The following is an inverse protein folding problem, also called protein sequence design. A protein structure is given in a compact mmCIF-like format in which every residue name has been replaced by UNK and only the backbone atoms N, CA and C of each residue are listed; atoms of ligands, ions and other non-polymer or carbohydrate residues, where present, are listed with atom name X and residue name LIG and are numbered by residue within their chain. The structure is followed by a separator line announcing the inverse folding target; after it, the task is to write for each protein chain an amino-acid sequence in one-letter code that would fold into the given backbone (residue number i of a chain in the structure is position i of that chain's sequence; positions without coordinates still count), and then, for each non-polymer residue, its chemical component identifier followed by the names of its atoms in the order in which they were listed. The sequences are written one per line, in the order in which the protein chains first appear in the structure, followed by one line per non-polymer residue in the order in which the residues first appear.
data_IF_251799716153
#
_entry.id   IF_251799716153
#
_cell.length_a   1.000
_cell.length_b   1.000
_cell.length_c   1.000
_cell.angle_alpha   90.00
_cell.angle_beta   90.00
_cell.angle_gamma   90.00
#
_symmetry.space_group_name_H-M   'P 1'
#
loop_
_entity.id
_entity.type
_entity.pdbx_description
1 polymer ?
#
# COMPACT_ATOMS: atom_id res chain seq x y z
N UNK A 1 -21.21 -10.55 -8.36
CA UNK A 1 -20.12 -10.47 -7.69
C UNK A 1 -19.81 -9.98 -6.17
N UNK A 2 -19.23 -10.69 -5.88
CA UNK A 2 -19.13 -10.36 -4.13
C UNK A 2 -18.74 -8.52 -3.84
N UNK A 3 -18.81 -7.86 -3.26
CA UNK A 3 -18.62 -6.57 -2.72
C UNK A 3 -16.96 -6.80 -2.25
N UNK A 4 -16.38 -5.57 -2.86
CA UNK A 4 -14.79 -5.28 -2.87
C UNK A 4 -14.52 -5.10 -1.37
N UNK A 5 -13.59 -5.87 -0.71
CA UNK A 5 -12.78 -5.38 0.98
C UNK A 5 -11.69 -4.97 0.67
N UNK A 6 -11.42 -3.71 1.62
CA UNK A 6 -9.98 -2.95 2.13
C UNK A 6 -9.20 -4.01 2.53
N UNK A 7 -7.88 -4.23 2.07
CA UNK A 7 -6.82 -4.67 3.43
C UNK A 7 -6.15 -3.72 3.33
N UNK A 8 -5.85 -3.28 4.52
CA UNK A 8 -5.01 -2.04 5.84
C UNK A 8 -3.38 -3.13 5.80
N UNK A 9 -2.55 -2.46 5.50
CA UNK A 9 -1.05 -3.35 5.73
C UNK A 9 -0.58 -2.06 6.72
N UNK A 10 -0.90 -3.03 8.30
CA UNK A 10 -0.70 -2.53 9.64
C UNK A 10 0.72 -2.60 10.37
N UNK A 11 0.76 -3.84 9.99
CA UNK A 11 1.80 -4.61 10.60
C UNK A 11 3.26 -3.79 11.35
N UNK A 12 3.28 -3.29 9.91
CA UNK A 12 4.83 -2.21 10.22
C UNK A 12 5.12 -1.27 10.97
N UNK A 13 3.39 -0.99 11.47
CA UNK A 13 2.82 0.25 12.43
C UNK A 13 4.04 0.00 13.91
N UNK A 14 5.09 0.74 14.20
CA UNK A 14 5.57 1.39 15.63
C UNK A 14 6.85 1.13 15.64
N UNK A 15 8.08 0.44 14.11
CA UNK A 15 9.29 -0.29 14.94
C UNK A 15 10.27 0.95 14.34
N UNK A 16 10.05 2.33 14.44
CA UNK A 16 10.99 3.33 14.09
C UNK A 16 11.02 4.21 14.75
N UNK A 17 10.23 4.44 15.56
CA UNK A 17 9.75 5.47 16.70
C UNK A 17 9.66 5.50 18.56
N UNK A 18 9.93 3.89 18.77
CA UNK A 18 9.21 3.57 19.98
C UNK A 18 8.08 3.87 20.51
N UNK A 19 6.77 3.90 19.88
CA UNK A 19 5.71 3.59 20.03
C UNK A 19 4.73 3.58 18.54
N UNK A 20 3.79 3.54 18.70
CA UNK A 20 2.71 3.61 17.55
C UNK A 20 2.50 4.66 16.94
N UNK A 21 3.36 5.21 15.86
CA UNK A 21 3.51 6.50 15.15
C UNK A 21 2.23 6.66 14.52
N UNK A 22 1.32 5.97 14.19
CA UNK A 22 -0.22 5.81 13.51
C UNK A 22 -0.81 6.40 14.51
N UNK A 23 -0.81 6.48 15.48
CA UNK A 23 -1.63 6.72 16.96
C UNK A 23 -1.42 8.42 16.82
N UNK A 24 -0.39 9.49 16.08
CA UNK A 24 -0.12 10.93 15.75
C UNK A 24 -1.41 11.78 15.71
N UNK A 25 -2.24 12.15 15.92
CA UNK A 25 -3.08 13.08 15.64
C UNK A 25 -2.51 14.02 14.39
N UNK A 26 -3.55 14.22 13.31
CA UNK A 26 -3.64 15.09 11.98
C UNK A 26 -4.12 16.15 12.12
N UNK A 27 -5.40 15.87 13.21
CA UNK A 27 -6.11 17.42 12.91
C UNK A 27 -6.53 17.47 14.67
N UNK A 28 -7.26 18.70 14.52
CA UNK A 28 -7.98 18.97 16.24
C UNK A 28 -9.22 17.53 16.47
N UNK A 29 -9.27 17.38 16.04
CA UNK A 29 -10.65 16.20 16.81
C UNK A 29 -9.72 14.84 16.93
N UNK A 30 -8.81 15.17 16.77
CA UNK A 30 -7.92 13.28 17.34
C UNK A 30 -7.77 12.39 15.79
N UNK A 31 -8.11 12.88 15.03
CA UNK A 31 -8.19 11.94 13.51
C UNK A 31 -6.67 11.74 13.67
N UNK A 32 -6.55 10.35 12.81
CA UNK A 32 -5.37 10.18 12.18
C UNK A 32 -5.47 9.42 10.91
N UNK A 33 -3.98 9.49 10.83
CA UNK A 33 -4.02 9.37 8.64
C UNK A 33 -5.50 8.11 8.50
N UNK A 34 -5.18 7.14 8.95
CA UNK A 34 -6.02 5.74 8.35
C UNK A 34 -7.23 6.26 8.33
N UNK A 35 -7.54 7.21 9.71
CA UNK A 35 -9.09 7.46 9.81
C UNK A 35 -9.47 8.26 8.28
N UNK A 36 -8.87 8.73 7.60
CA UNK A 36 -9.46 9.45 6.37
C UNK A 36 -9.34 8.35 5.29
N UNK A 37 -8.42 7.17 5.32
CA UNK A 37 -8.80 6.19 4.11
C UNK A 37 -9.82 5.55 4.92
N UNK A 38 -10.02 5.32 6.15
CA UNK A 38 -11.41 4.52 6.36
C UNK A 38 -12.82 5.16 5.90
N UNK A 39 -12.57 6.84 5.95
CA UNK A 39 -13.65 7.48 5.89
C UNK A 39 -13.94 7.60 3.96
N UNK A 40 -12.81 7.50 3.49
CA UNK A 40 -12.58 7.62 1.82
C UNK A 40 -13.42 6.28 1.19
N UNK A 41 -12.77 5.29 1.82
CA UNK A 41 -13.52 4.23 1.67
C UNK A 41 -15.05 3.70 1.59
N UNK A 42 -15.30 3.51 2.90
CA UNK A 42 -16.91 3.77 3.18
C UNK A 42 -17.65 4.73 2.08
N UNK A 43 -17.31 5.79 1.92
CA UNK A 43 -17.71 6.56 0.75
C UNK A 43 -17.75 6.16 -0.68
N UNK A 44 -16.91 5.92 -0.95
CA UNK A 44 -16.27 4.87 -2.34
C UNK A 44 -17.78 3.40 -2.21
N UNK A 45 -17.75 2.88 -1.25
CA UNK A 45 -18.84 2.10 -1.55
C UNK A 45 -18.23 0.44 -0.47
N UNK A 46 -17.22 0.51 -0.14
CA UNK A 46 -16.63 -0.65 1.20
C UNK A 46 -17.23 -0.36 2.21
N UNK A 47 -17.47 -1.65 2.64
CA UNK A 47 -18.29 -2.15 3.79
C UNK A 47 -17.33 -3.04 4.50
N UNK A 48 -16.40 -3.86 4.27
CA UNK A 48 -15.50 -4.40 5.25
C UNK A 48 -14.04 -3.98 5.26
N UNK A 49 -13.53 -3.94 6.21
CA UNK A 49 -11.88 -3.70 6.28
C UNK A 49 -11.35 -5.03 7.06
N UNK A 50 -10.16 -5.01 6.36
CA UNK A 50 -9.23 -6.24 6.84
C UNK A 50 -7.92 -5.29 7.39
N UNK A 51 -7.74 -5.51 8.85
CA UNK A 51 -6.60 -5.00 9.29
C UNK A 51 -5.61 -5.94 9.36
N UNK A 52 -4.26 -5.98 8.64
CA UNK A 52 -3.46 -6.74 9.06
C UNK A 52 -2.61 -5.92 9.88
N UNK A 53 -2.18 -6.62 11.28
CA UNK A 53 -1.46 -5.99 12.39
C UNK A 53 -0.32 -7.15 12.79
N UNK A 54 0.53 -6.59 13.83
CA UNK A 54 1.50 -7.62 14.68
C UNK A 54 0.38 -7.97 15.72
N UNK A 55 0.51 -9.35 16.53
CA UNK A 55 -0.69 -9.75 17.95
C UNK A 55 -0.36 -8.92 19.11
N UNK A 56 1.10 -8.64 18.86
CA UNK A 56 1.46 -7.21 20.00
C UNK A 56 0.64 -6.33 19.82
N UNK A 57 0.46 -6.39 19.08
CA UNK A 57 -0.39 -4.54 19.09
C UNK A 57 -2.40 -5.06 18.85
N UNK A 58 -2.19 -5.91 19.01
CA UNK A 58 -3.77 -6.34 19.04
C UNK A 58 -4.55 -5.77 19.68
N UNK A 59 -4.47 -5.28 21.03
CA UNK A 59 -5.25 -4.82 22.31
C UNK A 59 -5.40 -3.38 21.69
N UNK A 60 -4.33 -2.28 21.91
CA UNK A 60 -4.27 -0.75 21.20
C UNK A 60 -4.92 -0.71 20.26
N UNK A 61 -4.67 -1.43 19.10
CA UNK A 61 -5.19 -1.66 17.78
C UNK A 61 -6.64 -1.62 17.61
N UNK A 62 -7.00 -2.23 18.61
CA UNK A 62 -8.69 -2.90 18.62
C UNK A 62 -9.28 -1.48 19.25
N UNK A 63 -8.29 -1.22 20.48
CA UNK A 63 -9.17 0.44 21.56
C UNK A 63 -8.99 1.20 20.67
N UNK A 64 -8.16 1.75 19.89
CA UNK A 64 -8.06 3.25 18.87
C UNK A 64 -8.94 2.82 17.74
N UNK A 65 -8.03 2.51 16.95
CA UNK A 65 -8.26 2.72 15.30
C UNK A 65 -9.65 1.66 15.18
N UNK A 66 -9.65 0.35 15.86
CA UNK A 66 -10.70 -0.77 15.60
C UNK A 66 -11.86 -0.32 15.71
N UNK A 67 -12.14 0.64 17.17
CA UNK A 67 -13.53 0.64 17.84
C UNK A 67 -13.75 1.89 16.99
N UNK A 68 -12.96 2.72 16.62
CA UNK A 68 -13.46 4.10 15.19
C UNK A 68 -13.87 3.42 14.13
N UNK A 69 -13.05 2.62 13.45
CA UNK A 69 -14.04 1.76 11.93
C UNK A 69 -14.72 0.91 12.18
N UNK A 70 -14.91 0.27 13.60
CA UNK A 70 -16.31 -0.44 14.10
C UNK A 70 -17.29 0.02 13.66
N UNK A 71 -17.07 1.53 13.72
CA UNK A 71 -18.42 2.48 13.88
C UNK A 71 -18.97 2.38 12.42
N UNK A 72 -18.22 2.54 11.57
CA UNK A 72 -18.51 2.69 9.92
C UNK A 72 -18.31 1.44 9.21
N UNK A 73 -17.92 0.16 9.60
CA UNK A 73 -17.96 -0.60 8.61
C UNK A 73 -17.59 -1.93 9.68
N UNK A 74 -17.59 -2.95 8.67
CA UNK A 74 -17.24 -4.29 9.28
C UNK A 74 -16.02 -4.50 9.56
N UNK A 75 -15.74 -4.76 10.33
CA UNK A 75 -14.17 -4.72 10.95
C UNK A 75 -13.10 -6.21 10.98
N UNK A 76 -12.44 -7.01 10.55
CA UNK A 76 -11.89 -8.41 10.61
C UNK A 76 -10.35 -7.10 10.83
N UNK A 77 -9.01 -9.03 11.60
CA UNK A 77 -8.28 -8.67 11.92
C UNK A 77 -7.31 -9.55 11.46
N UNK A 78 -6.25 -9.80 10.72
CA UNK A 78 -5.59 -10.80 10.40
C UNK A 78 -3.97 -10.12 11.08
N UNK A 79 -3.78 -11.15 11.58
CA UNK A 79 -2.20 -11.31 12.08
C UNK A 79 -0.86 -11.36 11.37
N UNK A 80 0.05 -10.78 10.37
CA UNK A 80 1.60 -11.22 10.03
C UNK A 80 2.57 -11.80 11.48
N UNK A 81 2.75 -12.72 11.23
CA UNK A 81 3.67 -13.31 12.36
C UNK A 81 4.76 -14.30 11.20
N UNK A 82 6.01 -14.41 11.52
CA UNK A 82 7.14 -15.17 11.10
C UNK A 82 7.03 -16.31 10.94
N UNK A 83 6.16 -16.99 11.86
CA UNK A 83 6.10 -18.73 11.63
C UNK A 83 4.78 -19.25 10.63
N UNK A 84 3.87 -18.14 10.09
CA UNK A 84 3.09 -18.42 9.19
C UNK A 84 3.63 -18.83 7.87
N UNK A 85 4.46 -20.03 7.79
CA UNK A 85 5.01 -20.01 5.95
C UNK A 85 4.51 -21.71 5.82
N UNK A 86 4.91 -22.00 5.15
CA UNK A 86 4.28 -23.80 4.31
C UNK A 86 5.16 -24.50 5.02
N UNK A 87 4.72 -25.75 5.12
CA UNK A 87 4.99 -26.65 5.71
C UNK A 87 5.98 -27.23 5.15
N UNK A 88 7.24 -27.69 5.94
CA UNK A 88 8.63 -27.94 5.12
C UNK A 88 9.59 -26.65 4.86
N UNK A 89 9.35 -25.34 5.26
CA UNK A 89 10.20 -24.21 5.66
C UNK A 89 10.01 -24.06 7.57
N UNK A 90 11.52 -23.49 7.96
CA UNK A 90 11.83 -23.03 8.47
C UNK A 90 12.44 -21.58 8.82
N UNK A 91 11.70 -20.67 9.69
CA UNK A 91 12.01 -19.61 10.47
C UNK A 91 13.60 -19.36 10.60
N UNK A 92 14.54 -18.97 9.84
CA UNK A 92 15.76 -19.30 9.89
C UNK A 92 16.60 -18.18 11.19
N UNK A 93 17.28 -19.42 12.10
CA UNK A 93 17.17 -18.42 13.56
C UNK A 93 17.94 -17.24 13.88
N UNK A 94 17.54 -15.97 14.28
CA UNK A 94 18.02 -15.05 14.41
C UNK A 94 17.24 -13.72 13.73
N UNK A 95 16.07 -14.27 12.61
CA UNK A 95 15.16 -13.41 11.75
C UNK A 95 13.85 -12.66 12.69
N UNK A 96 14.33 -11.45 12.83
CA UNK A 96 12.97 -10.76 13.80
C UNK A 96 12.60 -10.24 12.52
N UNK A 97 13.13 -9.63 11.28
CA UNK A 97 11.93 -8.71 10.08
C UNK A 97 11.26 -9.62 9.51
N UNK A 98 10.04 -9.16 9.45
CA UNK A 98 8.68 -9.98 8.29
C UNK A 98 8.97 -9.94 7.57
N UNK A 99 8.56 -10.98 6.20
CA UNK A 99 8.45 -11.76 5.25
C UNK A 99 8.52 -10.60 3.77
N UNK A 100 7.99 -9.25 4.34
CA UNK A 100 7.33 -8.05 3.55
C UNK A 100 5.75 -8.25 3.17
N UNK A 101 5.72 -7.20 2.40
CA UNK A 101 4.42 -7.05 1.88
C UNK A 101 3.22 -8.06 1.12
N UNK A 102 3.72 -9.04 0.43
CA UNK A 102 3.58 -9.90 -0.08
C UNK A 102 2.69 -10.68 0.85
N UNK A 103 3.98 -11.19 1.80
CA UNK A 103 3.76 -12.26 3.22
C UNK A 103 2.38 -11.27 4.09
N UNK A 104 2.69 -10.46 3.82
CA UNK A 104 1.46 -9.65 4.93
C UNK A 104 0.22 -9.79 4.22
N UNK A 105 -0.26 -9.49 3.17
CA UNK A 105 -1.26 -9.73 1.87
C UNK A 105 -1.73 -11.43 2.11
N UNK A 106 -1.00 -12.48 2.18
CA UNK A 106 -1.05 -13.42 2.01
C UNK A 106 -1.75 -14.32 3.41
N UNK A 107 -1.49 -13.24 4.59
CA UNK A 107 -1.85 -13.41 5.60
C UNK A 107 -3.41 -13.97 5.88
N UNK A 108 -4.15 -12.71 4.70
CA UNK A 108 -5.56 -12.74 4.69
C UNK A 108 -6.23 -13.78 3.61
N UNK A 109 -5.60 -15.23 3.49
CA UNK A 109 -5.87 -16.13 2.59
C UNK A 109 -6.93 -16.86 3.11
N UNK A 110 -7.41 -17.13 4.30
CA UNK A 110 -8.38 -18.11 4.69
C UNK A 110 -9.67 -17.00 4.74
N UNK A 111 -9.42 -15.68 4.67
CA UNK A 111 -10.66 -14.92 4.73
C UNK A 111 -10.68 -13.64 3.57
N UNK A 112 -9.61 -13.92 2.51
CA UNK A 112 -10.16 -13.39 1.22
C UNK A 112 -10.80 -14.04 0.14
N UNK A 113 -12.21 -13.97 -0.40
CA UNK A 113 -13.08 -14.87 -1.34
C UNK A 113 -13.55 -14.26 -2.37
N UNK A 114 -12.95 -12.48 -2.00
CA UNK A 114 -13.66 -11.97 -3.90
C UNK A 114 -12.88 -11.27 -3.97
N UNK A 115 -12.75 -10.28 -4.63
CA UNK A 115 -12.13 -8.91 -5.04
C UNK A 115 -11.65 -7.92 -3.63
N UNK A 116 -10.72 -7.27 -4.10
CA UNK A 116 -10.18 -6.38 -2.33
C UNK A 116 -9.20 -5.58 -2.95
N UNK A 117 -8.88 -4.68 -2.61
CA UNK A 117 -7.70 -3.49 -2.63
C UNK A 117 -7.21 -3.37 -1.35
N UNK A 118 -5.58 -2.81 -1.45
CA UNK A 118 -4.56 -3.13 -0.67
C UNK A 118 -3.90 -1.74 -0.39
N UNK A 119 -3.58 -1.29 0.51
CA UNK A 119 -3.47 -0.03 1.35
C UNK A 119 -1.95 0.00 2.52
N UNK A 120 -1.51 0.71 2.35
CA UNK A 120 -0.45 1.27 3.55
C UNK A 120 -1.32 2.05 4.69
N UNK A 121 -0.91 1.86 5.68
CA UNK A 121 -1.77 2.12 7.45
C UNK A 121 -1.19 3.76 7.40
N UNK A 122 -0.14 4.01 7.00
CA UNK A 122 0.30 4.98 7.56
C UNK A 122 0.69 6.45 6.22
N UNK A 123 -0.13 6.14 4.98
CA UNK A 123 -0.54 7.05 3.56
C UNK A 123 -1.68 7.58 3.57
N UNK A 124 -1.78 8.88 2.96
CA UNK A 124 -3.50 9.48 3.22
C UNK A 124 -3.42 9.40 1.38
N UNK A 125 -4.41 8.92 0.75
CA UNK A 125 -4.24 8.07 -0.83
C UNK A 125 -5.34 9.39 -1.32
N UNK A 126 -6.39 10.15 -0.73
CA UNK A 126 -7.41 10.81 -0.98
C UNK A 126 -8.69 10.09 -1.65
N UNK A 127 -10.00 11.14 -2.06
CA UNK A 127 -10.61 9.84 -2.04
C UNK A 127 -11.56 9.62 -3.83
N UNK A 128 -10.72 10.56 -4.71
CA UNK A 128 -10.52 9.88 -5.97
C UNK A 128 -10.04 8.73 -6.13
N UNK A 129 -8.83 8.61 -5.49
CA UNK A 129 -8.23 6.98 -5.75
C UNK A 129 -9.20 6.03 -4.83
N UNK A 130 -9.88 6.25 -3.76
CA UNK A 130 -10.85 4.94 -3.31
C UNK A 130 -11.79 4.66 -4.39
N UNK A 131 -12.52 5.75 -5.03
CA UNK A 131 -13.40 5.79 -5.78
C UNK A 131 -13.54 4.72 -6.69
N UNK A 132 -12.22 5.46 -7.93
CA UNK A 132 -11.23 4.93 -8.79
C UNK A 132 -11.66 3.24 -8.65
N UNK A 133 -10.95 2.76 -7.91
CA UNK A 133 -10.40 1.61 -7.43
C UNK A 133 -11.39 0.70 -6.97
N UNK A 134 -12.67 0.90 -6.22
CA UNK A 134 -13.54 0.35 -6.20
C UNK A 134 -14.59 0.27 -7.40
N UNK A 135 -14.36 1.54 -7.98
CA UNK A 135 -15.65 1.20 -9.23
C UNK A 135 -14.67 0.06 -10.08
N UNK A 136 -13.52 0.18 -10.18
CA UNK A 136 -12.71 -0.64 -11.37
C UNK A 136 -13.11 -2.52 -10.70
N UNK A 137 -13.30 -2.29 -9.50
CA UNK A 137 -13.23 -3.80 -8.42
C UNK A 137 -14.75 -4.60 -8.66
N UNK A 138 -15.84 -3.70 -8.88
CA UNK A 138 -17.09 -3.78 -9.01
C UNK A 138 -17.41 -4.14 -10.17
N UNK A 139 -16.62 -3.81 -11.56
CA UNK A 139 -17.05 -3.93 -12.89
C UNK A 139 -16.19 -4.78 -13.48
N UNK A 140 -15.11 -4.73 -13.43
CA UNK A 140 -14.18 -5.95 -13.98
C UNK A 140 -14.31 -7.40 -12.92
N UNK A 141 -14.31 -8.18 -13.73
CA UNK A 141 -14.10 -10.04 -13.87
C UNK A 141 -12.74 -10.63 -14.38
N UNK A 142 -11.91 -11.68 -13.89
CA UNK A 142 -11.41 -12.31 -14.27
C UNK A 142 -11.83 -12.84 -15.36
N UNK A 143 -10.99 -12.90 -17.14
CA UNK A 143 -11.13 -13.63 -18.12
C UNK A 143 -10.59 -14.73 -18.50
N UNK A 144 -9.57 -14.69 -19.85
CA UNK A 144 -8.62 -15.07 -19.70
C UNK A 144 -7.54 -15.07 -19.34
N UNK A 145 -7.60 -14.06 -18.51
CA UNK A 145 -6.38 -13.20 -17.87
C UNK A 145 -6.86 -12.41 -16.69
N UNK A 146 -6.00 -12.72 -15.49
CA UNK A 146 -6.61 -12.14 -14.01
C UNK A 146 -6.77 -10.40 -14.13
N UNK A 147 -7.52 -9.70 -13.95
CA UNK A 147 -7.70 -8.35 -13.92
C UNK A 147 -7.53 -7.42 -12.84
N UNK A 148 -6.87 -7.00 -12.69
CA UNK A 148 -5.72 -6.57 -11.39
C UNK A 148 -5.57 -4.73 -11.51
N UNK A 149 -5.40 -3.82 -10.83
CA UNK A 149 -5.86 -2.71 -11.03
C UNK A 149 -4.89 -1.87 -9.70
N UNK A 150 -4.02 -0.49 -10.21
CA UNK A 150 -3.35 0.15 -9.32
C UNK A 150 -4.04 1.47 -9.56
N UNK A 151 -3.71 2.44 -8.14
CA UNK A 151 -4.03 3.78 -8.35
C UNK A 151 -2.48 4.55 -8.86
N UNK A 152 -1.94 5.25 -10.06
CA UNK A 152 -1.07 5.58 -10.22
C UNK A 152 -0.96 7.04 -10.00
N UNK A 153 -0.36 7.61 -8.98
CA UNK A 153 0.35 9.21 -9.08
C UNK A 153 0.84 9.88 -9.95
N UNK A 154 0.48 11.04 -9.93
CA UNK A 154 1.81 11.92 -10.40
C UNK A 154 3.01 11.70 -9.58
N UNK A 155 4.05 11.73 -10.04
CA UNK A 155 5.47 11.82 -9.11
C UNK A 155 5.06 13.11 -8.26
N UNK A 156 4.89 14.34 -8.98
CA UNK A 156 5.35 15.78 -8.21
C UNK A 156 4.36 15.78 -7.22
N UNK A 157 3.05 14.76 -7.12
CA UNK A 157 1.97 14.84 -6.14
C UNK A 157 2.75 13.75 -4.78
N UNK A 158 3.53 13.62 -4.57
CA UNK A 158 4.03 12.48 -4.32
C UNK A 158 5.72 12.62 -3.39
N UNK A 159 6.06 13.82 -3.62
CA UNK A 159 7.09 14.42 -3.37
C UNK A 159 7.31 14.99 -2.35
N UNK A 160 8.02 15.26 -1.24
CA UNK A 160 8.72 16.06 -0.07
C UNK A 160 10.03 16.83 -0.16
N UNK A 161 9.99 18.49 0.42
CA UNK A 161 10.77 19.02 0.44
C UNK A 161 12.10 18.95 1.45
N UNK A 162 11.37 18.08 2.73
CA UNK A 162 12.40 17.63 3.43
C UNK A 162 13.34 16.57 3.09
N UNK A 163 13.51 15.77 1.79
CA UNK A 163 14.61 15.13 1.27
C UNK A 163 14.16 14.18 0.38
N UNK A 164 14.97 12.98 0.25
CA UNK A 164 14.77 12.40 -0.72
C UNK A 164 13.01 11.05 -0.42
N UNK A 165 12.89 10.75 -1.31
CA UNK A 165 11.84 9.47 -1.00
C UNK A 165 12.12 8.52 -2.52
N UNK A 166 11.62 7.56 -1.46
CA UNK A 166 11.18 6.18 -2.88
C UNK A 166 10.21 5.67 -3.43
N UNK A 167 9.95 5.69 -5.18
CA UNK A 167 8.88 5.50 -5.60
C UNK A 167 9.07 4.37 -6.43
N UNK A 168 8.02 3.41 -6.90
CA UNK A 168 7.60 2.40 -7.73
C UNK A 168 7.57 3.27 -8.94
N UNK A 169 8.20 3.98 -9.91
CA UNK A 169 8.05 4.13 -11.05
C UNK A 169 7.68 3.04 -12.30
N UNK A 170 6.54 3.63 -12.78
CA UNK A 170 5.56 2.92 -13.28
C UNK A 170 6.16 3.13 -15.40
N UNK A 171 5.76 2.14 -15.82
CA UNK A 171 6.19 2.29 -17.09
C UNK A 171 4.45 1.45 -17.76
N UNK A 172 3.81 2.03 -18.57
CA UNK A 172 2.18 2.14 -18.74
C UNK A 172 1.92 2.48 -20.33
N UNK A 173 1.72 1.37 -20.90
CA UNK A 173 1.11 1.28 -22.65
C UNK A 173 -0.07 2.14 -23.27
N UNK A 174 -0.01 2.11 -24.26
CA UNK A 174 -0.78 3.33 -24.76
C UNK A 174 -2.48 3.00 -24.25
N UNK A 175 -2.68 1.94 -24.22
CA UNK A 175 -3.76 1.52 -23.60
C UNK A 175 -4.54 1.40 -21.61
N UNK A 176 -3.07 2.32 -21.18
CA UNK A 176 -3.32 2.84 -19.48
C UNK A 176 -2.82 0.99 -18.98
N UNK A 177 -2.21 0.27 -19.51
CA UNK A 177 -1.96 -1.20 -18.83
C UNK A 177 -0.90 -1.08 -18.11
N UNK A 178 -0.13 -1.50 -16.97
CA UNK A 178 1.21 -1.26 -16.86
C UNK A 178 1.74 -2.70 -17.70
N UNK A 179 3.11 -2.00 -17.34
CA UNK A 179 4.24 -2.99 -17.98
C UNK A 179 5.40 -2.78 -17.53
N UNK A 180 5.45 -2.42 -16.67
CA UNK A 180 7.12 -2.54 -15.07
C UNK A 180 6.88 -1.84 -14.78
N UNK A 181 7.34 -1.91 -13.11
CA UNK A 181 7.82 -0.82 -12.04
C UNK A 181 9.33 -0.60 -12.21
N UNK A 182 10.10 0.16 -11.94
CA UNK A 182 11.59 0.38 -11.68
C UNK A 182 10.98 1.26 -10.04
N UNK A 183 11.42 0.38 -9.40
CA UNK A 183 12.20 1.12 -7.72
C UNK A 183 12.89 2.04 -8.30
N UNK A 184 12.71 3.47 -7.57
CA UNK A 184 13.81 4.47 -7.63
C UNK A 184 14.17 4.98 -6.39
N UNK A 185 15.20 4.23 -5.04
CA UNK A 185 15.44 4.72 -4.16
C UNK A 185 15.66 6.15 -3.47
N UNK A 186 15.82 6.63 -4.40
CA UNK A 186 16.68 8.07 -4.50
C UNK A 186 15.89 9.11 -5.06
N UNK A 187 14.75 9.83 -4.89
CA UNK A 187 14.25 11.10 -5.66
C UNK A 187 14.07 12.17 -4.66
N UNK A 188 14.03 13.26 -5.64
CA UNK A 188 14.40 14.51 -5.20
C UNK A 188 13.74 15.81 -5.97
N UNK A 189 12.70 16.56 -4.70
CA UNK A 189 12.74 17.54 -5.52
C UNK A 189 13.53 18.44 -5.99
N UNK A 190 13.55 19.22 -6.98
CA UNK A 190 14.56 19.94 -7.74
C UNK A 190 13.83 21.41 -8.45
N UNK A 191 14.09 22.76 -8.67
CA UNK A 191 13.66 23.96 -9.11
C UNK A 191 13.08 23.43 -10.42
N UNK A 192 13.44 22.72 -10.75
CA UNK A 192 13.33 22.75 -12.25
C UNK A 192 12.12 21.49 -12.54
N UNK A 193 11.72 20.92 -11.47
CA UNK A 193 10.29 19.56 -11.05
C UNK A 193 11.34 18.45 -10.37
N UNK A 194 11.59 17.48 -10.26
CA UNK A 194 11.99 16.21 -9.90
C UNK A 194 13.60 15.80 -10.65
N UNK A 195 14.52 14.36 -9.79
CA UNK A 195 15.35 14.08 -10.59
C UNK A 195 15.30 12.91 -9.35
N UNK A 196 15.95 11.64 -10.03
CA UNK A 196 16.90 10.67 -9.02
C UNK A 196 18.16 10.56 -9.58
N UNK A 197 18.25 9.09 -8.16
CA UNK A 197 19.87 9.18 -8.49
C UNK A 197 19.74 7.29 -8.33
N UNK A 198 20.73 6.98 -9.05
CA UNK A 198 21.55 5.79 -8.81
C UNK A 198 22.58 5.38 -7.86
N UNK A 199 23.33 6.67 -7.10
CA UNK A 199 24.49 6.47 -5.99
C UNK A 199 24.47 7.46 -5.58
N UNK A 200 23.13 7.12 -4.54
CA UNK A 200 22.66 7.86 -3.45
C UNK A 200 22.89 9.44 -3.49
N UNK A 201 22.74 10.24 -4.65
CA UNK A 201 22.60 11.46 -4.51
C UNK A 201 23.99 12.40 -5.12
N UNK A 202 24.81 11.50 -5.62
CA UNK A 202 25.84 12.02 -5.93
C UNK A 202 25.62 12.38 -7.54
N UNK A 203 24.95 11.24 -8.04
CA UNK A 203 24.58 12.23 -9.71
C UNK A 203 23.02 12.30 -10.12
N UNK A 204 22.65 13.55 -10.03
CA UNK A 204 20.75 13.42 -10.62
C UNK A 204 21.11 13.38 -11.63
N UNK A 205 19.20 12.52 -11.72
CA UNK A 205 19.47 11.96 -13.55
C UNK A 205 17.88 13.04 -13.65
N UNK A 206 17.44 14.14 -14.61
CA UNK A 206 15.94 14.39 -14.55
C UNK A 206 15.18 13.46 -14.99
N UNK A 207 13.93 13.56 -14.09
CA UNK A 207 12.54 12.98 -14.08
C UNK A 207 11.36 13.53 -14.60
N UNK A 208 10.48 13.27 -15.16
CA UNK A 208 9.41 14.69 -14.97
C UNK A 208 8.36 14.11 -14.01
N UNK A 209 8.24 15.30 -13.23
CA UNK A 209 7.29 14.91 -12.34
C UNK A 209 5.65 14.71 -12.69
N UNK A 210 5.19 14.48 -13.97
CA UNK A 210 4.69 13.82 -14.43
C UNK A 210 4.25 12.01 -14.53
N UNK A 211 5.32 11.80 -14.40
CA UNK A 211 5.75 10.16 -14.12
C UNK A 211 4.61 9.75 -13.17
N UNK A 212 3.72 8.57 -13.54
CA UNK A 212 3.30 7.72 -12.58
C UNK A 212 4.18 6.83 -12.27
N UNK A 213 3.66 6.66 -10.40
CA UNK A 213 4.33 6.23 -9.54
C UNK A 213 3.29 5.44 -8.72
N UNK A 214 3.53 3.94 -8.07
CA UNK A 214 3.06 3.27 -7.10
C UNK A 214 3.20 3.87 -5.82
N UNK A 215 2.05 4.12 -5.38
CA UNK A 215 2.08 4.43 -4.11
C UNK A 215 1.51 3.27 -2.94
N UNK A 216 1.37 2.00 -3.73
CA UNK A 216 1.19 0.70 -2.95
C UNK A 216 -0.10 0.66 -2.98
N UNK A 217 -0.81 1.38 -3.67
CA UNK A 217 -2.61 0.84 -4.05
C UNK A 217 -2.73 0.34 -4.93
N UNK A 218 -3.66 -1.07 -4.56
CA UNK A 218 -3.55 -1.70 -5.72
C UNK A 218 -5.02 -2.84 -5.15
N UNK A 219 -6.04 -3.02 -6.14
CA UNK A 219 -6.65 -3.87 -6.37
C UNK A 219 -6.56 -5.17 -7.19
N UNK A 220 -7.33 -6.00 -6.73
CA UNK A 220 -7.15 -7.35 -7.04
C UNK A 220 -8.41 -8.61 -7.12
N UNK A 221 -8.56 -9.10 -7.60
CA UNK A 221 -9.57 -10.44 -7.70
C UNK A 221 -9.52 -11.43 -6.81
N UNK A 222 -10.08 -12.68 -6.76
CA UNK A 222 -9.84 -13.39 -5.39
C UNK A 222 -8.46 -14.26 -6.20
N UNK A 223 -8.46 -14.52 -7.42
CA UNK A 223 -7.33 -15.25 -7.91
C UNK A 223 -5.90 -14.63 -7.58
N UNK A 224 -5.78 -14.18 -7.05
CA UNK A 224 -4.56 -13.27 -6.26
C UNK A 224 -4.51 -13.90 -5.43
N UNK A 225 -5.19 -14.57 -3.99
CA UNK A 225 -4.81 -15.25 -3.41
C UNK A 225 -3.93 -16.97 -3.90
N UNK A 226 -4.44 -17.03 -4.54
CA UNK A 226 -4.13 -18.81 -5.25
C UNK A 226 -2.36 -18.21 -5.73
N UNK A 227 -1.91 -16.97 -6.40
CA UNK A 227 -1.16 -16.76 -6.88
C UNK A 227 0.07 -16.43 -5.87
N UNK A 228 -0.28 -15.67 -4.91
CA UNK A 228 0.69 -15.19 -3.95
C UNK A 228 1.15 -16.44 -3.26
N UNK A 229 0.19 -16.74 -2.73
CA UNK A 229 0.64 -18.35 -1.93
C UNK A 229 1.89 -19.08 -2.82
N UNK A 230 1.16 -19.95 -3.49
CA UNK A 230 2.45 -20.28 -4.88
C UNK A 230 4.02 -19.87 -4.64
N UNK A 231 3.53 -18.08 -5.26
CA UNK A 231 5.34 -17.68 -5.27
C UNK A 231 5.87 -17.23 -3.89
N UNK A 232 4.92 -17.24 -3.20
CA UNK A 232 5.78 -17.32 -1.39
C UNK A 232 6.86 -18.55 -1.66
N UNK A 233 6.28 -19.84 -1.61
CA UNK A 233 6.91 -21.09 -1.67
C UNK A 233 8.42 -20.89 -2.25
N UNK A 234 7.77 -20.05 -3.71
CA UNK A 234 9.36 -20.41 -4.83
C UNK A 234 9.97 -18.94 -4.29
N UNK A 235 9.71 -17.92 -3.28
CA UNK A 235 10.73 -16.97 -2.53
C UNK A 235 11.72 -17.57 -1.40
N UNK A 236 11.07 -18.28 -0.44
CA UNK A 236 11.46 -19.17 0.31
C UNK A 236 12.72 -20.03 -0.04
N UNK A 237 12.55 -20.82 -1.00
CA UNK A 237 13.13 -21.48 -1.91
C UNK A 237 14.22 -20.51 -2.74
N UNK A 238 13.88 -19.77 -3.52
CA UNK A 238 15.15 -19.63 -4.43
C UNK A 238 15.89 -18.07 -3.67
N UNK A 239 14.89 -17.25 -3.02
CA UNK A 239 15.45 -16.00 -2.74
C UNK A 239 15.64 -16.08 -0.97
N UNK A 240 14.98 -16.48 -0.46
CA UNK A 240 15.67 -16.41 1.49
C UNK A 240 16.89 -16.55 1.26
N UNK A 241 17.61 -18.04 1.02
CA UNK A 241 18.16 -18.30 1.00
C UNK A 241 20.07 -17.66 0.70
N UNK A 242 19.51 -16.53 0.11
CA UNK A 242 20.71 -15.76 -0.54
C UNK A 242 20.63 -14.24 0.70
N UNK A 243 19.63 -14.35 1.57
CA UNK A 243 19.94 -13.45 2.39
C UNK A 243 18.94 -13.64 3.58
N UNK A 244 18.72 -14.65 4.39
CA UNK A 244 18.15 -14.96 5.27
C UNK A 244 17.18 -14.36 6.64
N UNK A 245 18.30 -13.58 6.98
CA UNK A 245 17.39 -12.70 7.91
C UNK A 245 16.87 -11.22 7.09
N UNK A 246 17.19 -10.69 6.12
CA UNK A 246 16.29 -9.90 5.54
C UNK A 246 15.57 -9.84 4.27
N UNK A 247 15.87 -10.97 3.36
CA UNK A 247 14.77 -11.10 2.15
C UNK A 247 13.41 -10.79 2.65
N UNK A 248 12.96 -10.23 2.01
CA UNK A 248 11.47 -9.29 1.79
C UNK A 248 10.86 -10.07 0.24
N UNK A 249 9.83 -10.75 0.46
CA UNK A 249 8.83 -11.00 -0.32
C UNK A 249 7.64 -9.49 -0.77
N UNK A 250 7.88 -9.09 -1.75
CA UNK A 250 7.33 -7.64 -2.11
C UNK A 250 5.92 -7.91 -2.72
N UNK A 251 4.64 -7.22 -2.60
CA UNK A 251 3.83 -7.46 -3.42
C UNK A 251 3.92 -7.25 -4.99
N UNK A 252 4.41 -5.75 -5.07
CA UNK A 252 5.04 -5.60 -6.25
C UNK A 252 5.97 -6.50 -7.37
N UNK A 253 6.70 -7.29 -6.63
CA UNK A 253 7.52 -8.68 -7.18
C UNK A 253 6.67 -9.88 -7.76
N UNK A 254 5.03 -9.96 -6.82
CA UNK A 254 4.34 -10.97 -7.11
C UNK A 254 3.50 -10.54 -8.71
N UNK A 255 3.14 -8.69 -8.95
CA UNK A 255 2.50 -8.83 -9.56
C UNK A 255 3.36 -8.71 -10.77
N UNK A 256 4.74 -8.38 -10.85
CA UNK A 256 5.45 -8.61 -12.17
C UNK A 256 6.20 -9.55 -12.67
N UNK A 257 6.02 -10.83 -11.87
CA UNK A 257 6.09 -11.67 -12.50
C UNK A 257 4.62 -12.50 -13.03
N UNK A 258 3.60 -12.28 -12.84
CA UNK A 258 2.18 -12.81 -13.38
C UNK A 258 2.39 -11.63 -15.03
N UNK A 259 2.81 -10.50 -14.44
CA UNK A 259 2.95 -9.40 -15.93
C UNK A 259 3.69 -10.33 -17.04
N UNK A 260 5.00 -10.94 -16.44
CA UNK A 260 6.14 -11.51 -17.23
C UNK A 260 5.55 -12.56 -17.32
N UNK A 261 4.81 -13.92 -17.28
CA UNK A 261 3.94 -14.54 -17.51
C UNK A 261 2.90 -14.30 -18.49
N UNK A 262 2.64 -13.19 -18.60
CA UNK A 262 1.09 -12.88 -19.26
C UNK A 262 -0.17 -13.44 -18.68
N UNK A 263 -0.18 -13.78 -17.14
CA UNK A 263 -1.18 -14.10 -16.54
C UNK A 263 -1.99 -13.03 -15.87
N UNK A 264 -1.56 -12.28 -16.03
CA UNK A 264 -2.47 -10.73 -15.68
C UNK A 264 -2.23 -9.79 -16.42
N UNK A 265 -3.50 -8.58 -16.81
CA UNK A 265 -2.91 -7.24 -16.69
C UNK A 265 -3.71 -6.51 -15.45
N UNK A 266 -2.62 -5.11 -15.70
CA UNK A 266 -3.03 -4.53 -14.31
C UNK A 266 -3.25 -3.14 -15.18
N UNK A 267 -4.38 -2.45 -15.07
CA UNK A 267 -4.88 -1.33 -14.98
C UNK A 267 -4.40 -0.40 -14.17
N UNK A 268 -3.48 0.86 -14.88
CA UNK A 268 -2.98 2.06 -14.09
C UNK A 268 -4.22 2.83 -14.11
N UNK A 269 -4.81 3.24 -13.06
CA UNK A 269 -5.74 4.55 -12.77
C UNK A 269 -5.43 5.92 -12.55
N UNK A 270 -5.39 6.59 -13.12
CA UNK A 270 -4.62 7.78 -13.10
C UNK A 270 -5.63 8.67 -12.27
N UNK A 271 -5.10 8.98 -10.79
CA UNK A 271 -5.38 9.64 -9.51
C UNK A 271 -4.68 11.17 -9.92
N UNK A 272 -5.49 12.06 -10.10
CA UNK A 272 -5.06 13.53 -9.58
C UNK A 272 -5.24 13.86 -7.97
N UNK A 273 -5.35 13.17 -7.24
CA UNK A 273 -5.13 13.43 -5.65
C UNK A 273 -3.54 13.12 -4.94
N UNK A 274 -3.24 14.40 -4.08
CA UNK A 274 -2.31 14.60 -3.46
C UNK A 274 -2.15 13.80 -2.54
N UNK A 275 -0.79 12.72 -2.70
CA UNK A 275 -0.82 11.94 -1.76
C UNK A 275 0.13 12.50 -0.74
N UNK A 276 -0.41 11.99 0.74
CA UNK A 276 0.54 12.38 1.62
C UNK A 276 1.18 11.78 2.51
N UNK A 277 2.65 10.96 3.24
CA UNK A 277 2.97 10.12 4.08
C UNK A 277 3.55 10.75 5.03
N UNK A 278 4.06 10.88 6.53
CA UNK A 278 4.99 10.72 7.16
C UNK A 278 6.24 10.32 7.11
N UNK A 279 7.47 10.70 5.78
CA UNK A 279 8.50 10.37 6.22
C UNK A 279 9.42 10.80 6.68
N UNK A 280 9.86 11.57 6.39
CA UNK A 280 10.19 12.59 8.00
C UNK A 280 9.43 13.26 9.13
N UNK A 281 9.79 13.49 9.86
CA UNK A 281 9.14 13.87 10.97
C UNK A 281 8.52 15.63 10.86
N UNK A 282 9.17 15.98 9.70
CA UNK A 282 9.21 17.78 9.33
C UNK A 282 7.96 17.58 8.64
N UNK A 283 7.38 16.74 7.92
CA UNK A 283 6.40 16.45 6.89
C UNK A 283 5.12 16.06 7.57
N UNK A 284 4.85 16.15 8.98
CA UNK A 284 3.64 15.83 9.74
C UNK A 284 3.21 17.45 9.78
N UNK A 285 3.79 18.73 9.82
CA UNK A 285 2.75 20.25 9.39
C UNK A 285 2.60 20.53 8.53
N UNK A 286 3.18 19.41 7.21
CA UNK A 286 2.10 19.67 5.70
C UNK A 286 1.01 19.11 5.73
N UNK A 287 0.94 17.84 6.33
CA UNK A 287 0.15 16.94 5.71
C UNK A 287 -1.24 17.39 6.97
N UNK A 288 -1.21 18.15 8.47
CA UNK A 288 -1.96 18.34 8.99
C UNK A 288 -2.40 19.85 8.21
N UNK A 289 -1.66 21.25 7.55
CA UNK A 289 -2.44 21.82 7.17
C UNK A 289 -3.14 21.65 5.96
N UNK A 290 -2.39 20.37 5.00
CA UNK A 290 -3.46 20.01 3.91
C UNK A 290 -4.96 19.25 4.17
N UNK A 291 -4.93 18.64 5.59
CA UNK A 291 -5.98 17.80 5.79
C UNK A 291 -7.12 19.37 6.68
N UNK A 292 -6.51 19.80 7.07
CA UNK A 292 -7.04 21.57 7.51
C UNK A 292 -8.31 22.02 5.82
N UNK A 293 -6.61 22.18 5.40
CA UNK A 293 -7.55 22.39 3.52
C UNK A 293 -8.56 21.71 3.15
N UNK A 294 -8.31 20.58 2.83
CA UNK A 294 -9.73 19.58 2.89
C UNK A 294 -10.62 19.68 3.28
N UNK A 295 -10.62 19.84 5.02
CA UNK A 295 -11.85 19.91 5.88
C UNK A 295 -12.76 21.33 5.72
N UNK A 296 -11.75 21.71 5.36
CA UNK A 296 -12.59 23.56 5.06
C UNK A 296 -13.11 23.83 3.58
N UNK A 297 -12.39 23.09 2.97
CA UNK A 297 -13.19 22.57 1.37
C UNK A 297 -14.59 21.45 1.46
N UNK A 298 -14.93 21.47 2.74
CA UNK A 298 -15.82 20.36 2.55
C UNK A 298 -15.69 19.21 2.34
N UNK A 299 -14.24 18.80 2.18
CA UNK A 299 -14.07 16.92 1.61
C UNK A 299 -14.20 16.09 3.01
N UNK A 300 -13.77 16.57 4.15
CA UNK A 300 -14.54 15.89 5.17
C UNK A 300 -14.97 16.22 6.23
N UNK A 301 -16.25 15.67 6.33
CA UNK A 301 -17.18 16.03 7.74
C UNK A 301 -17.18 14.96 8.90
N UNK A 302 -16.27 14.58 9.20
CA UNK A 302 -15.87 13.73 10.24
C UNK A 302 -16.23 14.09 11.61
#
# INVERSE_FOLDING_TARGET
MKKPVLVIMAAGMGSRYGGLKQIDPIDSDGHIIIDFSIYDAVRAGFEKVIFIIKRENEQIFRETIGKRAEGLMEVAYVFQELENIPDGFTVPEGRIKPWGTGHAVLSCIDILDGPFAVINADDYYGPEAFKMIYDYLTTHEDDSRYRYTMVGYRLGNTLTENGHVSRGVCTVDSKGYLTGICERTYIVMTPDGAAYSEDDGQTLIPISPDERVSMNMWGFSASFMAEIKKQFSDFLTNEMPKNPLKAEYFLPSVVSSLLADNKATVQVLHSNDKWYGVTYKEDKATVVAAIAALKQRGIYQM
#
